data_IF_323395825772
#
_entry.id   IF_323395825772
#
_cell.length_a   1.000
_cell.length_b   1.000
_cell.length_c   1.000
_cell.angle_alpha   90.00
_cell.angle_beta   90.00
_cell.angle_gamma   90.00
#
_symmetry.space_group_name_H-M   'P 1'
#
loop_
_entity.id
_entity.type
_entity.pdbx_description
1 polymer ?
#
# COMPACT_ATOMS: atom_id res chain seq x y z
N UNK A 1 51.88 -36.83 -8.82
CA UNK A 1 51.48 -35.54 -9.63
C UNK A 1 49.99 -35.24 -9.23
N UNK A 2 50.12 -34.14 -8.36
CA UNK A 2 48.50 -34.22 -7.50
C UNK A 2 47.89 -32.96 -8.05
N UNK A 3 47.47 -33.02 -9.22
CA UNK A 3 46.54 -31.72 -9.54
C UNK A 3 45.32 -31.50 -8.68
N UNK A 4 45.55 -30.29 -8.07
CA UNK A 4 44.84 -29.34 -6.80
C UNK A 4 43.64 -28.65 -8.18
N UNK A 5 42.19 -29.06 -7.87
CA UNK A 5 41.58 -28.43 -8.75
C UNK A 5 40.81 -27.15 -7.78
N UNK A 6 40.99 -25.81 -7.83
CA UNK A 6 40.38 -25.56 -6.67
C UNK A 6 39.10 -24.88 -6.87
N UNK A 7 38.49 -25.76 -5.87
CA UNK A 7 37.12 -25.48 -5.88
C UNK A 7 36.41 -23.83 -6.02
N UNK A 8 36.26 -22.98 -6.83
CA UNK A 8 35.90 -22.13 -6.84
C UNK A 8 34.01 -21.69 -6.45
N UNK A 9 34.19 -21.99 -5.32
CA UNK A 9 32.23 -22.02 -4.38
C UNK A 9 32.16 -20.63 -4.71
N UNK A 10 31.41 -20.71 -5.15
CA UNK A 10 30.29 -19.23 -5.71
C UNK A 10 30.37 -18.19 -4.54
N UNK A 11 30.24 -16.90 -4.83
CA UNK A 11 30.11 -15.90 -4.14
C UNK A 11 28.41 -15.71 -4.56
N UNK A 12 27.58 -16.51 -3.68
CA UNK A 12 26.33 -16.19 -4.26
C UNK A 12 25.92 -14.93 -3.43
N UNK A 13 25.21 -14.02 -4.61
CA UNK A 13 24.51 -12.72 -4.40
C UNK A 13 23.45 -12.90 -3.50
N UNK A 14 23.56 -12.85 -1.98
CA UNK A 14 22.21 -12.61 -1.21
C UNK A 14 21.41 -11.13 -1.30
N UNK A 15 20.87 -11.44 -3.09
CA UNK A 15 19.73 -10.57 -3.20
C UNK A 15 18.74 -10.36 -1.94
N UNK A 16 19.11 -9.42 -0.73
CA UNK A 16 17.93 -8.96 0.12
C UNK A 16 17.06 -8.54 -0.45
N UNK A 17 15.41 -9.30 -0.11
CA UNK A 17 14.26 -7.85 -0.54
C UNK A 17 14.25 -6.50 -0.20
N UNK A 18 14.91 -5.76 -0.89
CA UNK A 18 14.41 -3.99 -0.49
C UNK A 18 13.07 -4.62 0.32
N UNK A 19 12.96 -3.91 1.27
CA UNK A 19 11.46 -3.70 1.85
C UNK A 19 10.91 -2.14 0.95
N UNK A 20 9.28 -2.87 0.77
CA UNK A 20 8.64 -1.83 -0.52
C UNK A 20 7.86 -1.05 0.58
N UNK A 21 8.31 0.23 0.20
CA UNK A 21 7.53 1.74 1.51
C UNK A 21 6.65 1.54 1.55
N UNK A 22 5.32 1.41 2.24
CA UNK A 22 3.95 1.64 2.31
C UNK A 22 3.55 2.84 2.09
N UNK A 23 4.63 4.02 2.64
CA UNK A 23 4.19 5.00 2.48
C UNK A 23 4.54 5.37 1.24
N UNK A 24 5.60 5.43 0.39
CA UNK A 24 6.00 5.39 -1.09
C UNK A 24 4.89 5.13 -2.17
N UNK A 25 4.02 3.57 -1.69
CA UNK A 25 3.00 3.29 -1.93
C UNK A 25 1.69 4.21 -2.30
N UNK A 26 1.43 4.55 -1.30
CA UNK A 26 0.29 5.18 -1.18
C UNK A 26 0.04 6.37 -1.87
N UNK A 27 1.38 7.09 -2.51
CA UNK A 27 1.25 8.14 -3.53
C UNK A 27 1.16 7.53 -4.82
N UNK A 28 2.17 6.21 -4.86
CA UNK A 28 2.50 5.83 -6.15
C UNK A 28 1.44 4.89 -6.65
N UNK A 29 0.38 4.57 -5.92
CA UNK A 29 -0.75 4.21 -6.55
C UNK A 29 -2.04 4.88 -5.97
N UNK A 30 -1.26 6.28 -6.26
CA UNK A 30 -2.25 6.86 -6.32
C UNK A 30 -3.92 7.24 -5.10
N UNK A 31 -3.57 6.54 -4.07
CA UNK A 31 -4.67 6.50 -2.69
C UNK A 31 -4.82 7.47 -2.03
N UNK A 32 -4.09 8.46 -2.01
CA UNK A 32 -4.39 10.27 -1.65
C UNK A 32 -5.10 10.73 -2.97
N UNK A 33 -5.77 9.96 -3.77
CA UNK A 33 -6.74 10.67 -4.63
C UNK A 33 -8.03 10.94 -4.40
N UNK A 34 -8.62 9.76 -3.06
CA UNK A 34 -9.53 10.26 -2.23
C UNK A 34 -9.40 10.58 -0.73
N UNK A 35 -8.00 10.00 -0.33
CA UNK A 35 -7.73 9.59 1.43
C UNK A 35 -6.43 10.75 1.20
N UNK A 36 -6.58 11.50 2.75
CA UNK A 36 -5.53 12.04 3.50
C UNK A 36 -4.85 11.04 4.38
N UNK A 37 -3.54 11.69 4.47
CA UNK A 37 -2.68 10.90 5.79
C UNK A 37 -2.74 12.47 6.68
N UNK A 38 -3.15 13.00 7.28
CA UNK A 38 -2.62 14.69 7.60
C UNK A 38 -1.46 14.15 8.72
N UNK A 39 -1.58 13.02 9.84
CA UNK A 39 -0.38 12.71 10.81
C UNK A 39 1.39 12.74 9.71
N UNK A 40 0.98 11.96 8.27
CA UNK A 40 2.13 11.96 7.59
C UNK A 40 2.38 13.15 6.55
N UNK A 41 1.63 14.31 6.64
CA UNK A 41 1.47 15.53 5.62
C UNK A 41 0.80 14.88 4.32
N UNK A 42 0.68 13.96 4.07
CA UNK A 42 -0.33 13.57 3.01
C UNK A 42 -1.28 13.98 3.20
N UNK A 43 -1.50 15.11 1.70
CA UNK A 43 -3.18 15.66 1.22
C UNK A 43 -3.21 15.17 0.32
N UNK A 44 -4.63 15.49 -0.11
CA UNK A 44 -5.51 14.93 -1.43
C UNK A 44 -4.64 15.72 -2.80
N UNK A 45 -4.46 14.43 -4.06
CA UNK A 45 -4.28 14.99 -5.05
C UNK A 45 -4.93 15.98 -5.96
N UNK A 46 -4.82 17.26 -6.02
CA UNK A 46 -5.52 18.00 -6.89
C UNK A 46 -6.17 17.44 -8.33
N UNK A 47 -7.42 18.17 -8.14
CA UNK A 47 -8.41 17.30 -9.44
C UNK A 47 -7.79 18.12 -10.83
N UNK A 48 -7.55 16.80 -11.44
CA UNK A 48 -6.69 17.78 -13.10
C UNK A 48 -7.81 17.81 -13.72
N UNK A 49 -8.98 18.38 -14.06
CA UNK A 49 -9.93 18.34 -14.32
C UNK A 49 -11.48 18.95 -13.62
N UNK A 50 -11.86 20.22 -13.90
CA UNK A 50 -13.24 20.44 -13.04
C UNK A 50 -14.90 19.55 -13.76
N UNK A 51 -14.15 19.25 -14.50
CA UNK A 51 -15.18 17.82 -14.87
C UNK A 51 -15.45 16.71 -14.39
N UNK A 52 -14.51 16.49 -13.75
CA UNK A 52 -14.06 15.17 -12.97
C UNK A 52 -15.15 15.16 -11.85
N UNK A 53 -16.16 14.58 -12.15
CA UNK A 53 -17.68 14.50 -11.69
C UNK A 53 -17.78 14.18 -9.83
N UNK A 54 -17.41 15.36 -9.32
CA UNK A 54 -17.60 15.05 -7.70
C UNK A 54 -18.46 14.23 -7.60
N UNK A 55 -18.00 12.98 -7.07
CA UNK A 55 -19.11 12.16 -6.43
C UNK A 55 -19.14 13.03 -5.22
N UNK A 56 -20.43 13.55 -5.37
CA UNK A 56 -21.43 14.56 -4.46
C UNK A 56 -21.19 13.86 -2.87
N UNK A 57 -20.27 14.45 -2.18
CA UNK A 57 -20.60 14.09 -0.77
C UNK A 57 -19.85 13.45 -0.05
N UNK A 58 -18.41 13.04 -0.85
CA UNK A 58 -17.16 12.23 -0.26
C UNK A 58 -15.95 13.78 0.38
N UNK A 59 -16.05 13.78 1.75
CA UNK A 59 -14.89 14.56 1.92
C UNK A 59 -13.92 13.55 2.08
N UNK A 60 -12.31 13.73 1.83
CA UNK A 60 -11.59 13.10 1.91
C UNK A 60 -11.44 12.96 3.46
N UNK A 61 -11.44 11.23 3.43
CA UNK A 61 -11.29 10.11 4.29
C UNK A 61 -10.23 10.20 4.73
N UNK A 62 -9.85 10.88 6.01
CA UNK A 62 -8.32 10.95 6.38
C UNK A 62 -8.01 9.32 7.16
N UNK A 63 -6.87 8.84 7.26
CA UNK A 63 -6.34 7.31 7.55
C UNK A 63 -5.64 7.81 8.41
N UNK A 64 -5.26 9.04 8.61
CA UNK A 64 -3.66 8.94 10.65
C UNK A 64 -4.13 7.88 11.51
N UNK A 65 -5.27 7.38 11.30
CA UNK A 65 -5.69 6.75 12.58
C UNK A 65 -6.34 5.43 12.08
N UNK A 66 -6.12 4.92 10.94
CA UNK A 66 -6.90 3.85 10.43
C UNK A 66 -6.84 2.59 10.97
N UNK A 67 -5.12 2.67 11.70
CA UNK A 67 -4.59 1.22 12.37
C UNK A 67 -5.29 1.11 14.13
N UNK A 68 -5.42 2.14 14.59
CA UNK A 68 -6.70 1.92 15.60
C UNK A 68 -7.60 1.17 15.59
N UNK A 69 -8.34 0.61 13.87
CA UNK A 69 -9.62 0.33 13.92
C UNK A 69 -9.71 -1.27 13.21
N UNK A 70 -8.44 -1.38 12.85
CA UNK A 70 -8.41 -2.53 11.14
C UNK A 70 -7.21 -3.09 11.39
N UNK A 71 -7.38 -4.31 11.48
CA UNK A 71 -5.94 -5.09 11.24
C UNK A 71 -5.50 -5.24 9.59
N UNK A 72 -4.08 -5.63 10.12
CA UNK A 72 -3.67 -5.87 8.84
C UNK A 72 -4.49 -7.25 7.27
N UNK A 73 -4.81 -8.07 7.97
CA UNK A 73 -6.01 -9.04 6.95
C UNK A 73 -7.09 -8.33 6.29
N UNK A 74 -8.14 -7.36 7.78
CA UNK A 74 -9.08 -6.65 7.24
C UNK A 74 -8.96 -5.62 6.50
N UNK A 75 -7.38 -5.07 6.21
CA UNK A 75 -7.03 -3.65 5.59
C UNK A 75 -6.86 -4.25 3.89
N UNK A 76 -6.48 -5.25 4.10
CA UNK A 76 -6.05 -6.42 2.12
C UNK A 76 -7.34 -7.15 1.89
N UNK A 77 -8.02 -7.30 3.12
CA UNK A 77 -9.49 -7.82 2.15
C UNK A 77 -10.36 -6.76 2.14
N UNK A 78 -10.40 -5.44 2.37
CA UNK A 78 -11.08 -4.49 1.87
C UNK A 78 -10.84 -3.49 0.81
N UNK A 79 -9.05 -3.68 0.77
CA UNK A 79 -8.61 -3.56 -0.73
C UNK A 79 -8.84 -4.66 -2.30
N UNK A 80 -8.95 -5.86 -1.81
CA UNK A 80 -9.37 -6.89 -2.72
C UNK A 80 -10.51 -6.84 -2.51
N UNK A 81 -11.52 -5.93 -2.06
CA UNK A 81 -12.96 -6.12 -2.04
C UNK A 81 -13.68 -7.45 -1.85
N UNK A 82 -12.96 -8.17 -1.12
CA UNK A 82 -13.37 -9.05 -0.16
C UNK A 82 -14.35 -9.02 0.95
N UNK A 83 -13.66 -8.07 1.58
CA UNK A 83 -14.44 -7.68 2.92
C UNK A 83 -16.02 -6.44 1.98
N UNK A 84 -16.47 -6.54 3.03
CA UNK A 84 -17.88 -5.75 2.81
C UNK A 84 -18.25 -4.76 4.70
N UNK A 85 -18.16 -3.50 4.19
CA UNK A 85 -18.54 -2.27 5.52
C UNK A 85 -19.63 -1.97 5.19
N UNK A 86 -20.65 -2.08 5.83
CA UNK A 86 -21.80 -1.22 5.70
C UNK A 86 -22.14 -1.60 4.42
N UNK A 87 -22.36 -2.88 3.83
CA UNK A 87 -22.69 -3.39 2.73
C UNK A 87 -22.31 -3.11 1.38
N UNK A 88 -21.48 -2.24 1.69
CA UNK A 88 -19.89 -1.59 0.57
C UNK A 88 -18.76 -1.77 0.42
N UNK A 89 -18.59 -2.32 -0.66
CA UNK A 89 -17.35 -2.59 -1.06
C UNK A 89 -16.67 -1.12 -0.80
N UNK A 90 -15.07 -1.38 -0.77
CA UNK A 90 -13.59 -0.27 -1.53
C UNK A 90 -14.07 0.09 -2.75
N UNK A 91 -14.05 1.42 -3.01
CA UNK A 91 -14.61 1.86 -4.55
C UNK A 91 -13.63 1.63 -5.55
N UNK A 92 -12.69 1.25 -5.11
CA UNK A 92 -11.82 0.83 -6.06
C UNK A 92 -10.50 -1.14 -5.70
N UNK A 93 -10.59 -2.06 -6.22
CA UNK A 93 -9.18 -2.74 -6.46
C UNK A 93 -7.92 -2.16 -6.44
N UNK A 94 -7.72 -2.95 -5.38
CA UNK A 94 -6.06 -2.53 -5.46
C UNK A 94 -5.34 -3.34 -6.57
N UNK A 95 -4.64 -2.89 -7.16
CA UNK A 95 -3.35 -3.49 -8.69
C UNK A 95 -2.33 -3.72 -7.97
N UNK A 96 -1.51 -4.45 -7.59
CA UNK A 96 -0.07 -4.42 -7.57
C UNK A 96 0.02 -5.93 -6.96
N UNK A 97 1.70 -6.40 -6.57
CA UNK A 97 1.83 -7.41 -6.30
C UNK A 97 1.89 -7.75 -4.84
N UNK A 98 1.58 -9.29 -4.39
CA UNK A 98 0.84 -9.04 -2.93
C UNK A 98 2.19 -8.63 -1.92
N UNK A 99 3.35 -8.72 -2.28
CA UNK A 99 4.18 -8.08 -1.92
C UNK A 99 3.79 -6.11 -1.42
N UNK A 100 3.73 -6.00 -2.20
CA UNK A 100 3.12 -4.20 -2.55
C UNK A 100 1.53 -4.02 -1.82
N UNK A 101 0.93 -4.60 -1.72
CA UNK A 101 -0.46 -5.06 -1.06
C UNK A 101 -0.21 -5.45 0.64
N UNK A 102 0.85 -6.22 0.86
CA UNK A 102 1.00 -6.40 2.63
C UNK A 102 2.23 -4.98 3.11
N UNK A 103 2.79 -4.37 1.84
CA UNK A 103 3.35 -3.34 2.51
C UNK A 103 2.42 -1.71 3.03
N UNK A 104 1.69 -2.00 2.31
CA UNK A 104 0.75 -0.85 1.85
C UNK A 104 -0.42 -1.47 3.36
N UNK A 105 -0.87 -2.57 3.43
CA UNK A 105 -1.77 -2.78 4.33
C UNK A 105 -0.81 -2.67 5.75
N UNK A 106 0.63 -3.14 6.27
CA UNK A 106 1.13 -2.96 7.55
C UNK A 106 1.39 -1.12 8.05
N UNK A 107 2.03 -0.42 6.56
CA UNK A 107 1.84 0.59 6.82
C UNK A 107 0.84 1.38 7.31
N UNK A 108 -0.50 0.76 6.91
CA UNK A 108 -1.70 1.74 7.30
C UNK A 108 -2.03 1.66 8.60
N UNK A 109 -2.00 0.25 9.16
CA UNK A 109 -2.05 -0.40 10.70
C UNK A 109 -1.37 0.56 11.46
N UNK A 110 -0.11 0.40 10.85
CA UNK A 110 0.87 1.46 11.93
C UNK A 110 0.63 2.64 12.05
N UNK A 111 -0.58 3.22 11.38
CA UNK A 111 -0.97 4.74 11.87
C UNK A 111 -2.27 4.82 12.60
N UNK A 112 -1.70 5.58 14.21
CA UNK A 112 -2.74 5.50 15.19
C UNK A 112 -2.44 6.43 15.75
#
# INVERSE_FOLDING_TARGET
MLHLFPLLWGLGFITHPVAVDGKSLFTDKKCNKCHTIESQGIAVLPKANADEEEDEGSEPKDLSHVGSDHDVAQIKQWLQRTLEKDGKKHKKKFVGSDEELDAIAQWLVSLK
#
